data_IF_509996031957
#
_entry.id   IF_509996031957
#
_cell.length_a   1.000
_cell.length_b   1.000
_cell.length_c   1.000
_cell.angle_alpha   90.00
_cell.angle_beta   90.00
_cell.angle_gamma   90.00
#
_symmetry.space_group_name_H-M   'P 1'
#
loop_
_entity.id
_entity.type
_entity.pdbx_description
1 polymer ?
#
# COMPACT_ATOMS: atom_id res chain seq x y z
N UNK A 1 -17.56 -3.33 -30.44
CA UNK A 1 -17.65 -1.17 -29.96
C UNK A 1 -17.35 -0.93 -29.43
N UNK A 2 -17.62 -0.93 -27.98
CA UNK A 2 -17.09 -0.88 -26.76
C UNK A 2 -15.82 -0.95 -26.27
N UNK A 3 -15.48 -2.57 -27.06
CA UNK A 3 -14.51 -2.84 -26.48
C UNK A 3 -13.07 -2.29 -27.03
N UNK A 4 -13.31 -1.96 -28.60
CA UNK A 4 -12.46 -0.95 -29.77
C UNK A 4 -12.67 0.21 -29.27
N UNK A 5 -13.34 0.84 -28.96
CA UNK A 5 -13.23 2.06 -28.26
C UNK A 5 -11.87 2.32 -27.02
N UNK A 6 -12.35 1.10 -26.16
CA UNK A 6 -11.09 1.38 -25.23
C UNK A 6 -9.74 0.88 -25.89
N UNK A 7 -9.67 0.10 -26.80
CA UNK A 7 -8.15 0.09 -26.95
C UNK A 7 -8.02 -1.63 -26.75
N UNK A 8 -9.25 -2.15 -26.52
CA UNK A 8 -8.88 -3.92 -26.77
C UNK A 8 -8.87 -4.35 -28.35
N UNK A 9 -7.71 -4.53 -28.70
CA UNK A 9 -7.32 -5.37 -29.79
C UNK A 9 -8.68 -6.77 -30.61
N UNK A 10 -8.83 -7.00 -31.19
CA UNK A 10 -9.62 -8.18 -31.51
C UNK A 10 -8.44 -9.59 -32.06
N UNK A 11 -7.90 -8.75 -32.76
CA UNK A 11 -6.43 -9.84 -32.62
C UNK A 11 -5.63 -10.64 -31.61
N UNK A 12 -5.90 -10.02 -30.27
CA UNK A 12 -5.49 -10.56 -28.88
C UNK A 12 -6.87 -11.70 -28.70
N UNK A 13 -7.72 -11.61 -28.99
CA UNK A 13 -8.80 -13.18 -28.90
C UNK A 13 -9.68 -12.84 -27.66
N UNK A 14 -9.23 -11.58 -27.22
CA UNK A 14 -10.53 -11.25 -25.85
C UNK A 14 -11.77 -11.42 -26.34
N UNK A 15 -12.18 -12.61 -24.94
CA UNK A 15 -13.63 -13.48 -25.15
C UNK A 15 -14.29 -12.62 -23.79
N UNK A 16 -15.29 -11.81 -24.55
CA UNK A 16 -16.32 -11.05 -23.12
C UNK A 16 -17.38 -11.99 -22.88
N UNK A 17 -17.64 -12.42 -21.99
CA UNK A 17 -18.83 -13.28 -20.99
C UNK A 17 -20.05 -12.12 -21.34
N UNK A 18 -21.58 -13.20 -21.31
CA UNK A 18 -22.84 -12.16 -20.75
C UNK A 18 -23.04 -11.82 -22.16
N UNK A 19 -24.41 -11.12 -21.95
CA UNK A 19 -25.01 -10.49 -22.59
C UNK A 19 -24.55 -9.17 -22.96
N UNK A 20 -25.07 -8.19 -23.98
CA UNK A 20 -24.77 -7.05 -24.16
C UNK A 20 -24.36 -6.12 -23.41
N UNK A 21 -25.07 -5.80 -22.04
CA UNK A 21 -24.93 -5.24 -20.79
C UNK A 21 -23.93 -5.24 -19.59
N UNK A 22 -23.84 -6.82 -19.80
CA UNK A 22 -22.43 -7.71 -19.05
C UNK A 22 -21.16 -7.75 -19.52
N UNK A 23 -21.27 -7.38 -21.07
CA UNK A 23 -20.15 -7.47 -21.78
C UNK A 23 -19.64 -5.85 -21.72
N UNK A 24 -20.92 -4.74 -21.99
CA UNK A 24 -20.48 -3.72 -21.88
C UNK A 24 -19.84 -2.89 -19.88
N UNK A 25 -20.20 -3.32 -19.41
CA UNK A 25 -19.66 -3.11 -17.68
C UNK A 25 -18.17 -4.01 -17.49
N UNK A 26 -18.05 -5.37 -18.20
CA UNK A 26 -16.91 -5.80 -18.05
C UNK A 26 -15.85 -5.08 -18.82
N UNK A 27 -16.00 -4.29 -20.41
CA UNK A 27 -14.89 -3.41 -21.12
C UNK A 27 -15.07 -2.21 -20.44
N UNK A 28 -16.01 -1.15 -20.00
CA UNK A 28 -16.22 -0.31 -19.38
C UNK A 28 -15.40 0.14 -17.96
N UNK A 29 -15.12 -1.21 -16.78
CA UNK A 29 -14.88 -1.23 -15.87
C UNK A 29 -13.53 -1.47 -15.55
N UNK A 30 -13.12 -2.45 -16.90
CA UNK A 30 -11.64 -2.58 -17.14
C UNK A 30 -11.02 -1.51 -17.17
N UNK A 31 -9.53 -1.63 -17.17
CA UNK A 31 -8.25 -0.59 -17.04
C UNK A 31 -7.73 -0.79 -19.02
N UNK A 32 -8.01 0.74 -19.39
CA UNK A 32 -7.70 0.54 -21.22
C UNK A 32 -6.56 -0.75 -21.16
N UNK A 33 -6.33 -1.99 -22.19
CA UNK A 33 -5.69 -1.97 -22.61
C UNK A 33 -3.73 -1.61 -22.86
N UNK A 34 -4.36 -0.46 -23.84
CA UNK A 34 -3.04 0.26 -24.09
C UNK A 34 -2.60 1.17 -22.97
N UNK A 35 -3.01 1.56 -21.92
CA UNK A 35 -2.49 2.24 -20.86
C UNK A 35 -1.97 0.65 -19.82
N UNK A 36 -2.85 -0.29 -20.01
CA UNK A 36 -2.13 -1.07 -19.07
C UNK A 36 -1.00 -1.65 -19.55
N UNK A 37 -0.49 -1.69 -20.86
CA UNK A 37 0.73 -1.79 -21.29
C UNK A 37 1.99 -0.98 -21.05
N UNK A 38 1.67 0.25 -21.57
CA UNK A 38 2.35 1.20 -21.17
C UNK A 38 3.10 1.00 -19.18
N UNK A 39 1.99 0.86 -19.02
CA UNK A 39 2.27 0.91 -17.20
C UNK A 39 3.41 -0.24 -16.91
N UNK A 40 2.68 -1.49 -17.27
CA UNK A 40 3.52 -2.51 -17.87
C UNK A 40 4.69 -2.24 -17.98
N UNK A 41 5.31 -1.63 -19.17
CA UNK A 41 6.49 -1.29 -19.32
C UNK A 41 7.34 -0.22 -18.44
N UNK A 42 6.85 0.30 -17.86
CA UNK A 42 7.15 1.39 -16.78
C UNK A 42 7.55 0.53 -15.58
N UNK A 43 6.60 -0.48 -15.07
CA UNK A 43 6.78 -1.48 -14.15
C UNK A 43 8.27 -2.30 -14.52
N UNK A 44 8.28 -2.96 -15.62
CA UNK A 44 9.19 -3.53 -16.58
C UNK A 44 10.65 -2.76 -16.15
N UNK A 45 10.52 -1.73 -16.83
CA UNK A 45 11.89 -0.92 -16.75
C UNK A 45 12.20 -0.53 -15.35
N UNK A 46 11.34 -0.41 -14.34
CA UNK A 46 12.18 -0.16 -13.09
C UNK A 46 12.14 -1.58 -12.46
N UNK A 47 11.77 -2.30 -12.50
CA UNK A 47 12.12 -3.85 -11.86
C UNK A 47 13.66 -4.29 -12.25
N UNK A 48 13.85 -3.87 -13.37
CA UNK A 48 15.39 -3.71 -14.56
C UNK A 48 16.13 -2.77 -14.47
N UNK A 49 15.70 -2.13 -12.90
CA UNK A 49 16.61 -0.67 -12.99
C UNK A 49 17.59 -0.02 -14.35
N UNK A 50 16.27 0.23 -15.54
CA UNK A 50 16.56 0.79 -16.69
C UNK A 50 16.14 2.10 -16.83
N UNK A 51 16.58 2.34 -15.44
CA UNK A 51 15.70 4.12 -15.51
C UNK A 51 17.18 5.07 -14.82
N UNK A 52 17.23 6.44 -14.98
CA UNK A 52 18.12 7.46 -14.63
C UNK A 52 17.90 7.66 -13.15
N UNK A 53 18.90 7.08 -12.08
CA UNK A 53 18.23 7.78 -10.68
C UNK A 53 17.32 8.89 -10.73
N UNK A 54 16.34 9.22 -10.46
CA UNK A 54 15.53 10.43 -9.68
C UNK A 54 16.11 10.71 -8.46
N UNK A 55 16.42 11.66 -7.97
CA UNK A 55 15.94 12.04 -6.81
C UNK A 55 15.16 12.87 -6.48
N UNK A 56 13.85 11.86 -5.96
CA UNK A 56 12.46 12.14 -5.50
C UNK A 56 12.53 12.91 -4.07
N UNK A 57 12.62 14.15 -3.43
CA UNK A 57 12.71 14.57 -2.01
C UNK A 57 11.46 14.30 -1.80
N UNK A 58 10.27 13.90 -2.36
CA UNK A 58 8.61 14.32 -1.78
C UNK A 58 8.78 12.67 -1.64
N UNK A 59 9.18 11.91 -2.10
CA UNK A 59 9.34 10.48 -1.87
C UNK A 59 10.81 10.00 -0.54
N UNK A 60 11.14 11.11 -0.48
CA UNK A 60 12.31 10.83 0.77
C UNK A 60 11.46 10.83 1.57
N UNK A 61 10.91 11.64 1.49
CA UNK A 61 9.28 12.18 3.01
C UNK A 61 8.62 10.67 3.68
N UNK A 62 8.56 10.03 2.11
CA UNK A 62 7.65 8.56 1.89
C UNK A 62 8.70 7.49 1.94
N UNK A 63 10.06 7.27 1.82
CA UNK A 63 11.02 6.31 2.22
C UNK A 63 11.76 6.91 3.28
N UNK A 64 11.44 8.22 4.28
CA UNK A 64 11.12 8.04 5.59
C UNK A 64 10.85 6.98 6.04
N UNK A 65 9.75 6.21 6.08
CA UNK A 65 9.40 5.18 6.40
C UNK A 65 10.34 3.72 7.06
N UNK A 66 11.45 3.82 5.94
CA UNK A 66 12.45 2.63 5.90
C UNK A 66 13.46 2.99 7.30
N UNK A 67 13.60 3.82 7.56
CA UNK A 67 15.11 3.58 9.01
C UNK A 67 14.45 3.36 10.24
N UNK A 68 13.26 4.02 10.49
CA UNK A 68 12.82 3.42 11.90
C UNK A 68 12.16 2.22 11.66
N UNK A 69 11.22 2.06 10.21
CA UNK A 69 10.23 0.61 10.19
C UNK A 69 11.42 -0.54 10.23
N UNK A 70 12.35 -0.43 9.62
CA UNK A 70 13.86 -1.02 8.78
C UNK A 70 14.23 -1.61 10.77
N UNK A 71 14.82 -0.55 11.21
CA UNK A 71 15.47 -0.77 12.94
C UNK A 71 14.41 -0.88 13.62
N UNK A 72 12.81 -1.19 13.57
CA UNK A 72 12.06 -1.15 14.81
C UNK A 72 11.83 -2.92 14.28
N UNK A 73 12.02 -3.24 12.88
CA UNK A 73 11.77 -4.83 11.83
C UNK A 73 12.94 -5.73 12.11
N UNK A 74 14.06 -5.41 12.15
CA UNK A 74 15.51 -5.97 12.26
C UNK A 74 15.51 -5.91 14.11
N UNK A 75 14.94 -5.40 14.77
CA UNK A 75 14.98 -5.85 16.37
C UNK A 75 14.27 -6.87 16.78
N UNK A 76 14.62 -7.93 17.30
CA UNK A 76 13.95 -8.78 18.22
C UNK A 76 13.24 -8.26 19.22
N UNK A 77 13.03 -7.09 19.36
CA UNK A 77 12.14 -6.77 21.16
C UNK A 77 12.19 -5.40 21.29
N UNK A 78 11.84 -5.12 22.12
CA UNK A 78 11.25 -2.73 22.47
C UNK A 78 12.82 -2.24 22.14
N UNK A 79 12.61 -1.38 21.63
CA UNK A 79 13.52 -0.24 21.42
C UNK A 79 13.04 1.20 22.40
N UNK A 80 13.73 1.40 22.95
CA UNK A 80 13.82 3.06 23.66
C UNK A 80 14.11 4.40 22.39
N UNK A 81 13.43 5.34 22.52
CA UNK A 81 13.33 6.46 21.72
C UNK A 81 14.82 6.64 21.77
N UNK A 82 16.13 6.47 22.32
CA UNK A 82 16.98 6.66 22.44
C UNK A 82 17.82 5.75 21.76
N UNK A 83 17.79 4.24 21.83
CA UNK A 83 18.15 3.44 21.38
C UNK A 83 17.89 3.74 19.76
N UNK A 84 16.48 4.09 19.67
CA UNK A 84 15.96 4.40 18.47
C UNK A 84 17.13 5.55 17.54
N UNK A 85 16.97 6.59 17.95
CA UNK A 85 17.64 8.12 17.33
C UNK A 85 19.43 7.56 17.33
N UNK A 86 19.84 6.79 18.09
CA UNK A 86 21.40 6.46 17.98
C UNK A 86 21.80 5.73 16.65
N UNK A 87 20.82 4.73 16.91
CA UNK A 87 21.15 3.69 16.09
C UNK A 87 20.64 3.97 13.99
N UNK A 88 20.07 5.52 13.76
CA UNK A 88 19.81 5.40 12.37
C UNK A 88 20.39 6.52 11.74
N UNK A 89 20.74 5.70 10.93
CA UNK A 89 21.48 6.14 9.72
C UNK A 89 21.40 7.52 9.01
N UNK A 90 20.37 8.57 9.59
CA UNK A 90 19.68 9.71 9.03
C UNK A 90 19.51 10.36 10.85
N UNK A 91 20.16 11.36 10.77
CA UNK A 91 19.91 11.73 12.47
C UNK A 91 18.53 12.73 12.55
N UNK A 92 17.60 11.74 13.71
CA UNK A 92 16.20 12.56 13.68
C UNK A 92 16.41 13.13 15.25
N UNK A 93 15.13 14.27 15.00
CA UNK A 93 14.81 14.63 16.53
C UNK A 93 13.67 13.72 17.11
N UNK A 94 13.99 14.26 18.82
CA UNK A 94 12.57 13.69 19.22
C UNK A 94 11.26 13.80 18.73
N UNK A 95 10.60 14.79 17.70
CA UNK A 95 9.79 15.44 17.55
C UNK A 95 9.57 14.10 15.92
N UNK A 96 10.65 14.44 15.39
CA UNK A 96 10.30 13.46 13.84
C UNK A 96 10.70 12.13 14.53
N UNK A 97 10.69 11.54 15.68
CA UNK A 97 10.90 10.34 15.67
C UNK A 97 9.17 9.99 16.27
N UNK A 98 8.59 10.70 16.82
CA UNK A 98 7.34 10.71 16.96
C UNK A 98 6.24 10.66 16.03
N UNK A 99 6.30 11.80 15.14
CA UNK A 99 5.36 11.66 13.89
C UNK A 99 5.70 10.75 13.19
N UNK A 100 6.53 9.73 13.50
CA UNK A 100 7.12 8.40 12.55
C UNK A 100 6.79 7.48 13.28
N UNK A 101 6.69 7.41 14.85
CA UNK A 101 5.69 6.20 15.23
C UNK A 101 4.45 6.20 14.92
N UNK A 102 3.65 7.62 15.18
CA UNK A 102 2.47 7.71 14.43
C UNK A 102 1.95 7.55 13.11
N UNK A 103 3.02 7.78 12.01
CA UNK A 103 2.89 7.33 10.83
C UNK A 103 2.98 5.54 10.69
N UNK A 104 3.81 4.98 11.17
CA UNK A 104 3.77 4.07 11.13
C UNK A 104 2.74 2.69 11.98
N UNK A 105 2.09 3.24 13.10
CA UNK A 105 1.06 3.02 13.39
C UNK A 105 -0.62 3.02 12.70
N UNK A 106 -0.19 3.74 11.73
CA UNK A 106 -1.31 3.64 10.66
C UNK A 106 -1.45 2.28 9.96
N UNK A 107 -0.15 2.03 9.53
CA UNK A 107 -0.21 0.75 8.65
C UNK A 107 0.46 -0.64 10.15
N UNK A 108 0.63 -0.43 11.10
CA UNK A 108 1.55 -1.33 11.51
C UNK A 108 0.94 -1.35 12.96
N UNK A 109 0.53 -2.57 13.73
CA UNK A 109 0.60 -3.15 15.39
C UNK A 109 1.76 -2.42 15.88
N UNK A 110 2.12 -1.20 16.74
CA UNK A 110 2.97 -0.59 17.59
C UNK A 110 2.91 -1.07 19.07
N UNK A 111 3.47 -1.84 19.22
CA UNK A 111 3.59 -2.19 20.92
C UNK A 111 4.37 -1.21 21.53
N UNK A 112 3.28 -0.71 22.63
CA UNK A 112 4.22 0.17 23.64
C UNK A 112 4.03 -0.50 24.80
N UNK A 113 5.55 -0.74 25.48
CA UNK A 113 5.76 -0.73 26.74
C UNK A 113 6.74 0.56 27.58
N UNK A 114 5.52 0.52 28.77
CA UNK A 114 6.28 2.18 29.45
C UNK A 114 7.97 1.41 30.84
N UNK A 115 8.88 1.85 30.01
CA UNK A 115 10.17 1.73 31.07
C UNK A 115 10.67 2.56 31.85
N UNK A 116 11.40 2.60 32.48
CA UNK A 116 12.31 3.52 33.95
C UNK A 116 12.78 4.64 33.00
N UNK A 117 13.07 4.64 31.80
CA UNK A 117 13.32 5.49 31.02
C UNK A 117 12.74 6.03 29.60
N UNK A 118 11.35 6.21 29.80
CA UNK A 118 10.04 6.39 29.08
C UNK A 118 9.79 5.01 27.91
N UNK A 119 8.90 5.58 26.94
CA UNK A 119 7.95 3.85 26.52
C UNK A 119 9.27 3.59 25.33
N UNK A 120 9.21 2.16 25.34
CA UNK A 120 9.70 1.28 24.72
C UNK A 120 8.80 0.71 23.34
N UNK A 121 9.11 1.16 22.06
CA UNK A 121 8.52 0.52 20.68
C UNK A 121 8.66 -0.53 19.95
N UNK A 122 7.87 -1.97 20.25
CA UNK A 122 8.34 -2.31 19.09
C UNK A 122 7.40 -2.66 18.38
N UNK A 123 7.84 -3.41 17.02
CA UNK A 123 6.86 -3.38 15.37
C UNK A 123 6.20 -4.74 15.78
N UNK A 124 4.74 -4.76 15.54
CA UNK A 124 3.73 -6.01 15.62
C UNK A 124 3.41 -5.75 14.11
N UNK A 125 2.33 -6.82 13.83
CA UNK A 125 1.72 -7.31 12.69
C UNK A 125 0.96 -5.83 11.97
N UNK A 126 1.60 -6.38 10.80
CA UNK A 126 0.80 -5.26 9.42
C UNK A 126 -0.23 -5.12 9.44
N UNK A 127 -1.15 -3.94 9.50
CA UNK A 127 -3.04 -3.70 9.34
C UNK A 127 -3.23 -3.71 8.11
N UNK A 128 -2.89 -4.48 6.81
CA UNK A 128 -2.90 -4.30 5.90
C UNK A 128 -4.65 -5.39 5.19
N UNK A 129 -5.25 -4.75 4.81
CA UNK A 129 -6.34 -5.99 4.18
C UNK A 129 -5.90 -6.71 3.38
N UNK A 130 -5.79 -7.81 4.15
CA UNK A 130 -5.28 -9.42 3.58
C UNK A 130 -7.00 -10.23 3.70
N UNK A 131 -8.31 -9.11 3.62
CA UNK A 131 -9.39 -9.78 3.85
C UNK A 131 -9.79 -10.56 4.93
N UNK A 132 -9.84 -9.67 6.11
CA UNK A 132 -9.48 -10.18 7.50
C UNK A 132 -11.10 -9.98 7.66
N UNK A 133 -12.21 -11.34 8.31
CA UNK A 133 -13.22 -11.37 8.85
C UNK A 133 -13.73 -10.17 9.59
N UNK A 134 -13.14 -9.49 10.38
CA UNK A 134 -13.42 -9.02 11.37
C UNK A 134 -12.55 -7.57 11.31
N UNK A 135 -12.77 -6.99 9.77
CA UNK A 135 -12.32 -5.47 9.89
C UNK A 135 -13.54 -4.69 9.58
N UNK A 136 -13.64 -3.35 10.73
CA UNK A 136 -15.33 -2.42 10.68
C UNK A 136 -15.80 -2.62 9.26
N UNK A 137 -14.69 -2.13 8.24
CA UNK A 137 -15.55 -1.79 7.03
C UNK A 137 -16.19 -2.63 6.49
N UNK A 138 -15.80 -4.66 6.79
CA UNK A 138 -16.84 -5.37 6.59
C UNK A 138 -18.20 -5.28 7.19
N UNK A 139 -18.80 -4.63 8.26
CA UNK A 139 -19.70 -4.25 9.18
C UNK A 139 -20.95 -3.45 7.82
N UNK A 140 -20.12 -2.82 6.65
CA UNK A 140 -21.17 -1.98 6.33
C UNK A 140 -21.13 -2.54 5.25
N UNK A 141 -20.64 -3.99 4.51
CA UNK A 141 -21.19 -4.77 3.50
C UNK A 141 -21.68 -5.91 4.41
N UNK A 142 -21.85 -6.01 5.17
CA UNK A 142 -22.61 -7.31 6.09
C UNK A 142 -23.82 -7.14 6.31
N UNK A 143 -24.35 -5.90 6.18
CA UNK A 143 -25.45 -5.19 6.57
C UNK A 143 -26.22 -5.18 4.58
N UNK A 144 -26.70 -6.12 4.89
CA UNK A 144 -27.91 -6.18 3.30
C UNK A 144 -28.46 -4.69 2.98
N UNK A 145 -28.64 -3.88 3.52
CA UNK A 145 -29.37 -3.34 3.49
C UNK A 145 -28.76 -1.89 2.36
N UNK A 146 -27.67 -2.16 2.00
CA UNK A 146 -26.89 -1.47 1.16
C UNK A 146 -26.35 -1.91 -0.59
N UNK A 147 -27.06 -3.59 -0.44
CA UNK A 147 -26.81 -3.76 -1.63
C UNK A 147 -27.58 -3.80 -2.71
N UNK A 148 -27.77 -2.67 -3.64
CA UNK A 148 -27.87 -3.16 -4.44
C UNK A 148 -28.17 -3.74 -5.20
N UNK A 149 -29.45 -4.58 -6.02
CA UNK A 149 -29.59 -4.75 -6.76
C UNK A 149 -29.92 -4.93 -8.12
N UNK A 150 -28.11 -5.39 -8.59
CA UNK A 150 -28.12 -5.16 -10.08
C UNK A 150 -28.68 -5.92 -11.11
N UNK A 151 -29.74 -5.32 -11.21
CA UNK A 151 -30.82 -6.14 -12.38
C UNK A 151 -29.98 -6.17 -13.83
#
# INVERSE_FOLDING_TARGET
MVARLQGFNEAWGWQLAGRKTAQYRQVGNAFPPPVAEEVGRAIMRALAHAGQPHDMPELASATLHAPVYRLLKEADGYLTPAAILRNLTVPYDAIQLERRIAHLSKDFVIDIEETRSGPAYKLGEFKAFIGQDEHERHEAFAHRVGRSRIS
#
